data_IF_984470955850
#
_entry.id   IF_984470955850
#
_cell.length_a   1.000
_cell.length_b   1.000
_cell.length_c   1.000
_cell.angle_alpha   90.00
_cell.angle_beta   90.00
_cell.angle_gamma   90.00
#
_symmetry.space_group_name_H-M   'P 1'
#
loop_
_entity.id
_entity.type
_entity.pdbx_description
1 polymer ?
#
# COMPACT_ATOMS: atom_id res chain seq x y z
N UNK A 1 -17.55 20.55 -10.07
CA UNK A 1 -17.32 19.37 -10.05
C UNK A 1 -15.80 19.12 -11.10
N UNK A 2 -15.05 18.20 -10.07
CA UNK A 2 -13.96 18.08 -10.76
C UNK A 2 -13.97 16.72 -11.14
N UNK A 3 -14.05 16.13 -12.31
CA UNK A 3 -13.72 15.01 -12.62
C UNK A 3 -12.48 14.39 -12.92
N UNK A 4 -12.10 13.36 -11.77
CA UNK A 4 -10.78 12.73 -12.00
C UNK A 4 -11.02 11.86 -13.08
N UNK A 5 -10.21 12.16 -14.20
CA UNK A 5 -10.33 11.46 -15.83
C UNK A 5 -9.43 9.99 -14.82
N UNK A 6 -10.22 8.75 -15.19
CA UNK A 6 -9.26 7.80 -14.86
C UNK A 6 -8.09 7.37 -15.72
N UNK A 7 -7.12 7.42 -14.93
CA UNK A 7 -5.81 7.00 -15.49
C UNK A 7 -6.09 5.78 -17.01
N UNK A 8 -5.28 6.24 -17.89
CA UNK A 8 -6.08 5.48 -19.04
C UNK A 8 -5.51 3.96 -19.29
N UNK A 9 -4.99 3.74 -18.13
CA UNK A 9 -4.57 2.33 -17.97
C UNK A 9 -5.35 1.18 -17.52
N UNK A 10 -5.99 2.41 -16.55
CA UNK A 10 -7.31 1.65 -15.56
C UNK A 10 -8.23 1.54 -16.49
N UNK A 11 -8.56 2.29 -17.41
CA UNK A 11 -9.93 1.82 -18.79
C UNK A 11 -9.30 0.59 -19.19
N UNK A 12 -8.02 0.49 -19.99
CA UNK A 12 -7.64 -0.73 -20.44
C UNK A 12 -7.73 -2.12 -19.72
N UNK A 13 -7.15 -2.36 -18.33
CA UNK A 13 -7.81 -3.12 -17.17
C UNK A 13 -9.30 -3.38 -17.27
N UNK A 14 -9.97 -2.33 -17.02
CA UNK A 14 -11.03 -2.46 -16.87
C UNK A 14 -11.76 -3.29 -17.61
N UNK A 15 -11.74 -2.81 -19.72
CA UNK A 15 -11.75 -3.34 -20.67
C UNK A 15 -11.42 -4.40 -20.82
N UNK A 16 -10.41 -5.30 -20.07
CA UNK A 16 -10.11 -6.85 -19.91
C UNK A 16 -10.70 -7.55 -19.24
N UNK A 17 -11.02 -7.04 -18.25
CA UNK A 17 -11.64 -7.72 -17.16
C UNK A 17 -13.05 -8.13 -17.62
N UNK A 18 -14.21 -6.86 -18.20
CA UNK A 18 -14.74 -6.98 -18.63
C UNK A 18 -14.75 -8.62 -20.25
N UNK A 19 -13.81 -8.38 -21.02
CA UNK A 19 -13.98 -9.20 -22.12
C UNK A 19 -13.75 -10.50 -21.31
N UNK A 20 -12.64 -10.84 -20.34
CA UNK A 20 -12.83 -12.17 -19.67
C UNK A 20 -14.24 -12.83 -18.88
N UNK A 21 -14.83 -11.96 -18.07
CA UNK A 21 -16.08 -12.57 -17.64
C UNK A 21 -16.88 -12.63 -18.94
N UNK A 22 -16.89 -11.56 -19.74
CA UNK A 22 -17.75 -11.80 -21.18
C UNK A 22 -17.42 -13.37 -22.05
N UNK A 23 -16.08 -13.89 -22.02
CA UNK A 23 -15.75 -15.11 -22.48
C UNK A 23 -16.12 -16.18 -21.26
N UNK A 24 -16.23 -15.55 -20.10
CA UNK A 24 -16.41 -16.80 -18.59
C UNK A 24 -18.14 -17.10 -19.57
N UNK A 25 -19.10 -15.85 -19.29
CA UNK A 25 -20.58 -16.30 -20.39
C UNK A 25 -20.60 -16.74 -20.95
N UNK A 26 -19.84 -17.22 -21.72
CA UNK A 26 -20.22 -17.45 -23.25
C UNK A 26 -20.00 -18.99 -22.95
N UNK A 27 -18.49 -19.36 -22.33
CA UNK A 27 -17.93 -20.92 -21.56
C UNK A 27 -19.21 -21.32 -21.01
N UNK A 28 -19.59 -20.76 -20.23
CA UNK A 28 -20.97 -21.49 -19.42
C UNK A 28 -22.51 -21.62 -20.47
N UNK A 29 -22.65 -20.80 -21.54
CA UNK A 29 -23.74 -20.92 -22.35
C UNK A 29 -23.46 -21.95 -23.19
N UNK A 30 -22.82 -22.45 -23.38
CA UNK A 30 -21.54 -23.85 -24.52
C UNK A 30 -21.66 -24.61 -23.98
N UNK A 31 -20.93 -24.99 -22.61
CA UNK A 31 -21.08 -26.12 -21.55
C UNK A 31 -22.03 -26.56 -20.17
N UNK A 32 -22.89 -25.53 -20.58
CA UNK A 32 -24.02 -25.81 -18.99
C UNK A 32 -23.44 -25.91 -18.43
N UNK A 33 -22.41 -25.59 -17.96
CA UNK A 33 -21.76 -25.74 -15.96
C UNK A 33 -21.28 -24.35 -15.44
N UNK A 34 -21.53 -23.77 -14.61
CA UNK A 34 -21.20 -22.39 -14.00
C UNK A 34 -19.84 -22.48 -13.78
N UNK A 35 -19.04 -21.29 -13.77
CA UNK A 35 -17.72 -21.24 -13.65
C UNK A 35 -17.50 -20.16 -12.94
N UNK A 36 -18.15 -20.53 -11.42
CA UNK A 36 -18.09 -20.07 -10.46
C UNK A 36 -16.58 -19.60 -10.07
N UNK A 37 -15.55 -20.80 -10.39
CA UNK A 37 -14.15 -20.50 -9.98
C UNK A 37 -13.78 -19.49 -10.03
N UNK A 38 -13.98 -19.67 -11.61
CA UNK A 38 -12.75 -18.85 -13.04
C UNK A 38 -13.57 -17.06 -12.80
N UNK A 39 -14.85 -17.04 -12.29
CA UNK A 39 -15.29 -15.90 -11.79
C UNK A 39 -14.63 -15.73 -10.87
N UNK A 40 -14.33 -16.05 -9.75
CA UNK A 40 -13.92 -15.74 -8.69
C UNK A 40 -12.34 -15.41 -8.76
N UNK A 41 -11.91 -16.15 -9.63
CA UNK A 41 -10.41 -16.11 -9.86
C UNK A 41 -10.17 -14.70 -10.57
N UNK A 42 -11.09 -14.30 -11.57
CA UNK A 42 -11.19 -13.15 -12.15
C UNK A 42 -11.33 -12.08 -11.69
N UNK A 43 -12.31 -11.84 -10.38
CA UNK A 43 -12.55 -10.75 -9.86
C UNK A 43 -10.98 -10.72 -8.34
N UNK A 44 -10.79 -11.69 -8.08
CA UNK A 44 -9.79 -11.69 -7.24
C UNK A 44 -8.08 -11.57 -7.88
N UNK A 45 -7.84 -10.88 -9.18
CA UNK A 45 -6.98 -10.73 -10.26
C UNK A 45 -6.94 -9.00 -10.86
N UNK A 46 -8.71 -9.13 -10.31
CA UNK A 46 -9.06 -7.33 -10.73
C UNK A 46 -8.89 -6.80 -9.68
N UNK A 47 -8.86 -7.12 -8.46
CA UNK A 47 -8.70 -6.63 -6.95
C UNK A 47 -7.37 -6.73 -7.04
N UNK A 48 -6.24 -7.28 -7.31
CA UNK A 48 -5.17 -7.52 -7.24
C UNK A 48 -4.17 -6.58 -8.20
N UNK A 49 -4.74 -6.45 -9.51
CA UNK A 49 -4.44 -5.46 -10.45
C UNK A 49 -4.22 -3.92 -10.02
N UNK A 50 -5.82 -3.53 -9.33
CA UNK A 50 -6.14 -2.29 -8.88
C UNK A 50 -5.30 -2.24 -7.55
N UNK A 51 -5.21 -2.99 -6.54
CA UNK A 51 -3.91 -2.61 -5.55
C UNK A 51 -2.89 -2.40 -6.24
N UNK A 52 -2.42 -3.02 -7.35
CA UNK A 52 -0.71 -2.64 -7.92
C UNK A 52 -1.32 -0.71 -8.10
N UNK A 53 -0.27 0.13 -7.58
CA UNK A 53 0.08 1.46 -8.00
C UNK A 53 0.12 1.31 -9.14
N UNK A 54 -0.66 2.24 -10.48
CA UNK A 54 -0.58 2.12 -11.58
C UNK A 54 0.73 3.37 -11.83
N UNK A 55 1.51 2.35 -12.60
CA UNK A 55 3.23 2.83 -12.71
C UNK A 55 2.97 3.86 -11.81
N UNK A 56 4.09 4.16 -10.73
CA UNK A 56 4.83 5.41 -10.37
C UNK A 56 4.83 6.05 -11.63
N UNK A 57 4.55 7.58 -11.11
CA UNK A 57 4.61 8.71 -12.08
C UNK A 57 6.73 8.53 -12.84
N UNK A 58 7.41 7.98 -11.43
CA UNK A 58 8.83 7.56 -12.04
C UNK A 58 8.90 6.98 -12.37
N UNK A 59 9.03 6.66 -13.94
CA UNK A 59 9.57 4.96 -14.58
C UNK A 59 11.02 5.01 -14.04
N UNK A 60 11.09 4.27 -12.64
CA UNK A 60 12.79 3.98 -12.41
C UNK A 60 12.07 2.45 -12.72
N UNK A 61 12.98 1.98 -13.78
CA UNK A 61 13.76 0.62 -14.12
C UNK A 61 13.78 -0.59 -13.30
N UNK A 62 13.61 -1.56 -13.38
CA UNK A 62 13.76 -2.74 -12.82
C UNK A 62 15.39 -2.52 -11.58
N UNK A 63 16.44 -2.30 -12.67
CA UNK A 63 17.74 -1.54 -12.16
C UNK A 63 17.62 -0.95 -11.33
N UNK A 64 16.83 0.39 -11.46
CA UNK A 64 16.97 1.68 -11.04
C UNK A 64 16.08 1.28 -9.12
N UNK A 65 15.14 0.20 -9.16
CA UNK A 65 14.61 -0.20 -7.95
C UNK A 65 15.71 -0.51 -7.66
N UNK A 66 16.30 -1.84 -7.79
CA UNK A 66 17.53 -2.46 -6.92
C UNK A 66 18.82 -1.35 -6.71
N UNK A 67 19.09 -0.28 -7.37
CA UNK A 67 20.12 0.42 -6.75
C UNK A 67 19.37 1.59 -5.62
N UNK A 68 18.00 1.57 -6.08
CA UNK A 68 17.42 2.69 -5.03
C UNK A 68 17.76 1.59 -3.68
N UNK A 69 16.56 0.30 -3.39
CA UNK A 69 17.25 -0.51 -2.25
C UNK A 69 18.89 -1.01 -2.00
N UNK A 70 19.74 -0.87 -2.81
CA UNK A 70 20.91 -0.69 -2.40
C UNK A 70 21.38 0.51 -1.70
N UNK A 71 21.04 1.41 -2.31
CA UNK A 71 21.30 2.54 -1.47
C UNK A 71 20.31 2.92 0.18
N UNK A 72 19.49 2.34 -0.09
CA UNK A 72 18.43 2.41 1.54
C UNK A 72 19.19 1.34 2.11
N UNK A 73 19.53 0.44 1.63
CA UNK A 73 20.66 -0.60 2.74
C UNK A 73 21.82 -0.13 3.24
N UNK A 74 22.58 0.55 2.12
CA UNK A 74 23.71 1.39 2.92
C UNK A 74 23.32 2.29 4.01
N UNK A 75 22.30 3.09 3.70
CA UNK A 75 21.46 4.15 4.53
C UNK A 75 21.20 3.58 6.13
N UNK A 76 20.46 2.24 6.16
CA UNK A 76 20.11 1.53 6.93
C UNK A 76 21.23 0.98 8.07
N UNK A 77 22.50 0.22 7.51
CA UNK A 77 23.80 -0.04 7.67
C UNK A 77 24.50 1.60 8.67
N UNK A 78 24.32 2.17 7.85
CA UNK A 78 24.73 3.85 8.85
C UNK A 78 23.79 4.30 9.91
N UNK A 79 22.70 4.12 9.63
CA UNK A 79 21.63 4.52 10.95
C UNK A 79 22.08 3.43 11.97
N UNK A 80 22.25 1.92 11.49
CA UNK A 80 22.55 1.29 12.58
C UNK A 80 23.55 1.59 13.39
N UNK A 81 24.77 1.82 12.59
CA UNK A 81 26.07 2.16 13.59
C UNK A 81 25.60 3.77 14.36
N UNK A 82 25.14 4.60 13.78
CA UNK A 82 24.87 5.85 14.44
C UNK A 82 23.76 5.34 15.54
N UNK A 83 22.64 4.36 15.75
CA UNK A 83 22.23 4.05 16.91
C UNK A 83 23.26 2.95 18.16
N UNK A 84 23.88 2.23 17.44
CA UNK A 84 25.29 1.66 18.87
C UNK A 84 26.19 3.18 19.18
N UNK A 85 26.25 3.91 18.24
CA UNK A 85 26.85 4.66 18.81
C UNK A 85 26.25 5.67 19.89
N UNK A 86 24.81 5.67 19.87
CA UNK A 86 24.11 6.83 20.35
C UNK A 86 23.61 5.79 21.57
N UNK A 87 23.16 4.07 21.82
CA UNK A 87 23.37 3.57 22.98
C UNK A 87 24.28 3.22 23.39
N UNK A 88 25.37 3.49 23.25
CA UNK A 88 26.68 3.41 24.27
C UNK A 88 26.80 4.50 25.17
N UNK A 89 26.15 5.34 25.48
CA UNK A 89 25.33 5.95 26.40
C UNK A 89 24.23 5.94 27.14
N UNK A 90 24.40 5.26 28.24
CA UNK A 90 23.10 5.03 28.87
C UNK A 90 21.90 5.98 29.19
N UNK A 91 22.35 6.89 28.98
CA UNK A 91 21.24 8.30 29.20
C UNK A 91 20.31 8.21 28.36
N UNK A 92 21.10 8.80 27.09
CA UNK A 92 20.85 8.62 25.71
C UNK A 92 19.69 7.62 25.23
N UNK A 93 20.51 6.01 25.40
CA UNK A 93 19.64 5.03 25.18
C UNK A 93 18.52 5.15 26.03
N UNK A 94 17.94 5.43 27.20
CA UNK A 94 17.19 5.58 28.28
C UNK A 94 16.36 6.55 27.54
N UNK A 95 16.50 7.98 27.16
CA UNK A 95 15.61 8.63 26.53
C UNK A 95 14.92 8.20 25.23
N UNK A 96 15.69 7.52 24.49
CA UNK A 96 15.62 6.60 23.25
C UNK A 96 14.28 5.61 23.03
N UNK A 97 14.85 5.13 24.03
CA UNK A 97 13.33 4.14 24.31
C UNK A 97 12.32 4.31 25.09
N UNK A 98 12.24 5.67 25.75
CA UNK A 98 11.15 6.00 26.44
C UNK A 98 10.21 7.24 24.88
N UNK A 99 11.15 7.59 24.37
CA UNK A 99 10.54 8.33 22.97
C UNK A 99 10.40 7.08 22.03
N UNK A 100 10.67 5.81 21.70
CA UNK A 100 10.41 5.04 21.13
C UNK A 100 8.61 5.01 21.10
N UNK A 101 8.25 4.73 22.60
CA UNK A 101 6.65 4.71 23.19
C UNK A 101 5.68 5.70 22.08
N UNK A 102 6.36 6.87 21.38
CA UNK A 102 5.91 8.01 20.92
C UNK A 102 5.94 7.55 19.62
N UNK A 103 6.72 7.04 19.30
CA UNK A 103 7.14 7.27 17.45
C UNK A 103 7.03 5.94 16.84
N UNK A 104 7.06 4.57 17.52
CA UNK A 104 7.00 3.57 17.24
C UNK A 104 5.43 2.76 16.85
N UNK A 105 4.47 3.68 17.40
CA UNK A 105 3.35 3.31 17.10
C UNK A 105 2.71 3.93 15.81
N UNK A 106 3.00 5.29 15.58
CA UNK A 106 3.13 6.20 14.32
C UNK A 106 3.97 5.50 13.11
N UNK A 107 4.85 5.04 13.45
CA UNK A 107 5.60 4.19 12.28
C UNK A 107 5.13 2.73 12.04
N UNK A 108 4.86 2.11 12.86
CA UNK A 108 4.27 0.97 12.43
C UNK A 108 2.77 0.87 12.09
N UNK A 109 2.03 1.50 12.11
CA UNK A 109 0.80 1.82 11.93
C UNK A 109 0.33 1.62 10.30
N UNK A 110 -0.67 0.69 10.19
CA UNK A 110 -1.15 0.53 8.54
C UNK A 110 -1.39 1.66 8.10
N UNK A 111 -1.88 1.90 6.97
CA UNK A 111 -2.20 2.96 6.46
C UNK A 111 -3.76 3.58 6.85
N UNK A 112 -4.27 2.55 7.00
CA UNK A 112 -5.92 2.57 7.77
C UNK A 112 -5.87 2.73 8.83
N UNK A 113 -4.88 2.34 9.74
CA UNK A 113 -4.91 3.18 11.12
C UNK A 113 -4.43 4.82 11.35
N UNK A 114 -3.58 5.02 10.53
CA UNK A 114 -3.38 6.71 10.66
C UNK A 114 -4.14 6.98 10.03
N UNK A 115 -4.93 7.17 8.61
CA UNK A 115 -6.52 7.44 8.27
C UNK A 115 -7.53 7.25 9.89
N UNK A 116 -7.73 6.35 10.64
CA UNK A 116 -8.72 6.59 11.57
C UNK A 116 -8.19 7.34 12.91
N UNK A 117 -7.03 7.37 13.11
CA UNK A 117 -6.55 8.22 13.97
C UNK A 117 -6.87 9.98 13.49
N UNK A 118 -6.62 9.60 12.34
CA UNK A 118 -6.68 11.46 12.13
C UNK A 118 -8.25 11.87 11.84
N UNK A 119 -9.07 10.82 11.92
CA UNK A 119 -10.58 10.67 11.55
C UNK A 119 -10.98 11.08 13.47
N UNK A 120 -10.53 10.10 13.88
CA UNK A 120 -10.86 10.43 15.18
C UNK A 120 -10.79 11.84 16.38
N UNK A 121 -9.49 12.63 15.97
CA UNK A 121 -9.13 13.80 16.17
C UNK A 121 -9.71 15.18 16.02
N UNK A 122 -10.32 14.92 14.82
CA UNK A 122 -11.52 15.57 14.25
C UNK A 122 -12.94 15.81 14.97
N UNK A 123 -13.07 14.85 15.80
CA UNK A 123 -14.41 14.29 16.57
C UNK A 123 -14.27 14.89 18.05
N UNK A 124 -13.44 15.77 19.04
CA UNK A 124 -13.16 16.22 19.81
C UNK A 124 -13.24 17.66 20.49
N UNK A 125 -13.97 18.33 19.62
CA UNK A 125 -14.51 19.41 19.99
C UNK A 125 -15.93 19.59 19.91
N UNK A 126 -16.65 19.72 20.38
CA UNK A 126 -17.84 20.22 20.98
C UNK A 126 -18.80 19.08 21.76
N UNK A 127 -18.57 19.01 23.09
CA UNK A 127 -19.95 19.52 24.78
C UNK A 127 -18.89 19.14 25.82
N UNK A 128 -18.85 20.35 26.25
CA UNK A 128 -18.65 20.54 27.75
C UNK A 128 -19.53 22.14 27.90
N UNK A 129 -20.20 22.55 27.86
CA UNK A 129 -21.17 23.31 29.71
C UNK A 129 -22.55 23.69 28.81
#
# INVERSE_FOLDING_TARGET
MGGVKKPQAQLADDQLFQFLYGLVDQVEADSGTEETDLKAKIAALQAETRKTPGASTSRMSEVDVARELDNMSAKLDSLGALVEEATADSEVQGLLANSANLWVPVITASAEERTAKTSAEGNSDTTQT
#
